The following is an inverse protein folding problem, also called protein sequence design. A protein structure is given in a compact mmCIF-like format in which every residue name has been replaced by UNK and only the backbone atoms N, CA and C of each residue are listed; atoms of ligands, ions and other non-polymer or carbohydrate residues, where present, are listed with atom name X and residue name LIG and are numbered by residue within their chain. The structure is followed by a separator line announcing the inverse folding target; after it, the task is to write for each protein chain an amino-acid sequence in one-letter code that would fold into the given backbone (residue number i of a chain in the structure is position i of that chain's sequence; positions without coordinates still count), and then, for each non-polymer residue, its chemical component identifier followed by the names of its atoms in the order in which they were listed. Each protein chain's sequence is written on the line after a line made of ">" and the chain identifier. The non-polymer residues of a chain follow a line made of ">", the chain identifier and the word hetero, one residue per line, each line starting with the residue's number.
data_IF_220892944729
#
_entry.id   IF_220892944729
#
_cell.length_a   1.000
_cell.length_b   1.000
_cell.length_c   1.000
_cell.angle_alpha   90.00
_cell.angle_beta   90.00
_cell.angle_gamma   90.00
#
_symmetry.space_group_name_H-M   'P 1'
#
loop_
_entity.id
_entity.type
_entity.pdbx_description
1 polymer ?
#
# COMPACT_ATOMS: atom_id res chain seq x y z
N UNK A 1 17.27 1.90 14.47
CA UNK A 1 17.83 0.55 15.59
C UNK A 1 16.77 0.17 15.26
N UNK A 2 16.78 -1.12 15.26
CA UNK A 2 15.59 -2.10 15.33
C UNK A 2 15.21 -2.41 16.61
N UNK A 3 13.78 -2.36 16.99
CA UNK A 3 13.86 -2.81 18.61
C UNK A 3 13.19 -4.29 18.19
N UNK A 4 14.57 -5.11 19.37
CA UNK A 4 15.18 -6.51 20.20
C UNK A 4 13.77 -6.96 19.07
N UNK A 5 13.85 -8.05 17.86
CA UNK A 5 13.53 -9.27 17.47
C UNK A 5 12.12 -9.45 16.96
N UNK A 6 11.73 -9.02 16.32
CA UNK A 6 10.92 -8.87 15.20
C UNK A 6 11.05 -9.02 13.60
N UNK A 7 11.00 -10.06 12.72
CA UNK A 7 11.83 -10.59 11.70
C UNK A 7 11.00 -9.34 10.71
N UNK A 8 9.56 -8.81 10.93
CA UNK A 8 8.99 -8.45 10.16
C UNK A 8 9.96 -6.74 10.15
N UNK A 9 10.79 -6.54 10.86
CA UNK A 9 11.74 -4.89 11.10
C UNK A 9 12.51 -4.93 9.95
N UNK A 10 12.86 -6.16 9.13
CA UNK A 10 13.48 -6.09 8.13
C UNK A 10 12.85 -5.76 6.80
N UNK A 11 11.95 -6.24 6.86
CA UNK A 11 10.81 -6.29 5.50
C UNK A 11 10.38 -4.69 5.48
N UNK A 12 10.50 -3.80 6.92
CA UNK A 12 10.02 -2.50 7.24
C UNK A 12 11.15 -1.56 6.81
N UNK A 13 12.82 -1.98 6.88
CA UNK A 13 13.48 -1.32 6.30
C UNK A 13 13.58 -1.52 4.83
N UNK A 14 13.19 -2.35 4.47
CA UNK A 14 13.93 -2.61 2.77
C UNK A 14 12.78 -1.69 2.51
N UNK A 15 11.48 -1.55 3.21
CA UNK A 15 10.46 -0.80 2.78
C UNK A 15 10.77 0.58 2.55
N UNK A 16 10.98 1.01 3.29
CA UNK A 16 11.57 2.26 4.18
C UNK A 16 12.63 2.91 2.74
N UNK A 17 13.75 2.27 2.28
CA UNK A 17 14.45 2.21 1.05
C UNK A 17 14.19 1.94 0.29
N UNK A 18 13.16 0.96 -0.47
CA UNK A 18 12.19 0.62 -1.64
C UNK A 18 10.98 2.11 -1.76
N UNK A 19 10.74 2.62 -0.55
CA UNK A 19 10.00 4.33 -0.32
C UNK A 19 10.24 5.33 -1.33
N UNK A 20 12.25 5.71 -0.81
CA UNK A 20 12.92 6.81 -1.00
C UNK A 20 13.50 6.39 -2.56
N UNK A 21 13.63 5.04 -2.72
CA UNK A 21 14.54 4.82 -4.01
C UNK A 21 13.81 5.35 -5.03
N UNK A 22 14.52 6.24 -6.37
CA UNK A 22 14.14 6.37 -7.37
C UNK A 22 13.91 5.30 -8.05
N UNK A 23 13.16 4.78 -9.09
CA UNK A 23 12.82 4.33 -9.89
C UNK A 23 11.84 4.35 -10.39
N UNK A 24 11.76 2.89 -12.03
CA UNK A 24 11.16 3.18 -13.39
C UNK A 24 11.34 4.29 -14.78
N UNK A 25 10.83 3.83 -15.36
CA UNK A 25 11.41 4.95 -16.41
C UNK A 25 11.53 6.95 -16.47
N UNK A 26 10.18 7.11 -15.58
CA UNK A 26 10.52 8.38 -14.78
C UNK A 26 11.75 8.50 -13.95
N UNK A 27 11.79 7.78 -13.60
CA UNK A 27 13.32 8.25 -12.11
C UNK A 27 13.25 9.01 -11.31
N UNK A 28 12.14 8.61 -10.44
CA UNK A 28 11.32 9.10 -9.01
C UNK A 28 10.98 7.67 -8.08
N UNK A 29 11.14 8.83 -7.06
CA UNK A 29 10.64 7.73 -5.85
C UNK A 29 8.81 7.64 -5.62
N UNK A 30 8.40 7.00 -4.48
CA UNK A 30 7.61 6.92 -3.78
C UNK A 30 6.44 8.12 -2.73
N UNK A 31 8.14 9.23 -2.85
CA UNK A 31 7.73 9.57 -2.05
C UNK A 31 6.90 10.93 -1.86
N UNK A 32 5.79 10.70 -3.48
CA UNK A 32 4.72 11.71 -4.04
C UNK A 32 4.00 11.04 -4.02
N UNK A 33 3.65 9.55 -3.36
CA UNK A 33 2.61 8.82 -3.61
C UNK A 33 1.34 9.74 -2.60
N UNK A 34 0.22 9.73 -3.02
CA UNK A 34 -1.01 9.81 -1.74
C UNK A 34 -1.54 8.14 -1.87
N UNK A 35 -1.31 7.93 -0.01
CA UNK A 35 -2.04 7.19 -0.02
C UNK A 35 -3.22 7.26 1.00
N UNK A 36 -3.89 8.55 0.39
CA UNK A 36 -5.53 8.85 1.65
C UNK A 36 -5.30 9.89 2.43
N UNK A 37 -3.99 10.21 2.61
CA UNK A 37 -3.20 11.29 3.61
C UNK A 37 -3.21 12.89 3.11
N UNK A 38 -3.03 12.77 1.53
CA UNK A 38 -2.19 13.53 0.94
C UNK A 38 -0.91 12.97 0.20
N UNK A 39 -0.30 13.63 -0.51
CA UNK A 39 0.96 13.28 -1.24
C UNK A 39 2.29 13.07 -0.37
N UNK A 40 2.38 12.11 -0.02
CA UNK A 40 3.95 11.47 0.90
C UNK A 40 3.67 11.38 1.94
N UNK A 41 2.56 11.62 2.27
CA UNK A 41 1.83 11.65 3.93
C UNK A 41 1.58 9.85 4.24
N UNK A 42 2.27 9.31 5.23
CA UNK A 42 2.48 7.66 5.21
C UNK A 42 1.77 7.44 6.93
N UNK A 43 1.89 8.97 8.01
CA UNK A 43 1.37 8.48 9.62
C UNK A 43 0.15 8.45 9.14
N UNK A 44 -0.53 6.77 9.85
CA UNK A 44 -2.11 7.06 10.09
C UNK A 44 -2.41 6.42 8.44
N UNK A 45 -2.28 6.32 7.10
CA UNK A 45 -2.58 5.59 5.82
C UNK A 45 -2.82 4.86 5.71
N UNK A 46 -2.15 3.65 6.63
CA UNK A 46 -2.25 2.31 6.38
C UNK A 46 -3.98 2.31 7.23
N UNK A 47 -4.22 2.55 8.54
CA UNK A 47 -5.06 2.30 9.63
C UNK A 47 -6.48 2.90 8.80
N UNK A 48 -6.55 3.83 7.68
CA UNK A 48 -7.39 4.29 6.89
C UNK A 48 -7.80 3.73 5.53
N UNK A 49 -6.88 3.05 5.21
CA UNK A 49 -7.35 1.92 4.45
C UNK A 49 -8.03 0.77 4.23
N UNK A 50 -9.05 -0.16 3.72
CA UNK A 50 -9.19 0.57 2.22
C UNK A 50 -10.22 1.96 2.14
N UNK A 51 -10.26 2.44 0.82
CA UNK A 51 -10.95 3.58 1.38
C UNK A 51 -11.26 4.51 -0.50
N UNK A 52 -11.97 5.11 -0.85
CA UNK A 52 -12.34 6.09 -1.97
C UNK A 52 -11.10 6.93 -2.56
N UNK A 53 -10.75 6.84 -3.72
CA UNK A 53 -9.75 7.94 -4.35
C UNK A 53 -10.33 8.31 -5.33
N UNK A 54 -10.37 9.59 -5.24
CA UNK A 54 -10.96 10.21 -6.35
C UNK A 54 -10.32 10.56 -7.95
N UNK A 55 -9.02 10.40 -7.82
CA UNK A 55 -8.54 9.98 -9.11
C UNK A 55 -8.24 9.00 -10.08
N UNK A 56 -8.81 8.14 -9.01
CA UNK A 56 -9.39 6.58 -9.84
C UNK A 56 -10.44 6.50 -9.96
N UNK A 57 -11.42 6.60 -9.22
CA UNK A 57 -13.03 6.56 -8.49
C UNK A 57 -13.15 5.46 -8.51
N UNK A 58 -12.32 4.89 -7.33
CA UNK A 58 -11.95 3.55 -6.98
C UNK A 58 -12.13 3.07 -5.64
N UNK A 59 -12.50 2.02 -4.59
CA UNK A 59 -12.11 2.11 -3.53
C UNK A 59 -10.62 1.29 -3.90
N UNK A 60 -9.74 1.20 -2.95
CA UNK A 60 -8.33 0.75 -3.16
C UNK A 60 -7.76 0.22 -1.67
N UNK A 61 -7.26 -0.80 -1.21
CA UNK A 61 -6.49 -1.48 -0.35
C UNK A 61 -5.10 -0.81 -0.79
N UNK A 62 -4.20 -0.96 0.35
CA UNK A 62 -2.92 -0.31 0.30
C UNK A 62 -2.01 -1.24 -1.33
N UNK A 63 -2.08 -2.45 -1.65
CA UNK A 63 -1.33 -2.85 -2.87
C UNK A 63 -1.82 -2.29 -4.38
N UNK A 64 -3.03 -2.34 -4.03
CA UNK A 64 -3.67 -1.68 -5.25
C UNK A 64 -3.22 -0.21 -5.64
N UNK A 65 -3.48 0.79 -4.27
CA UNK A 65 -2.79 2.33 -4.86
C UNK A 65 -1.15 2.00 -4.57
N UNK A 66 -0.77 1.15 -4.25
CA UNK A 66 1.38 1.20 -4.11
C UNK A 66 1.07 0.91 -5.81
N UNK A 67 0.80 0.09 -6.18
CA UNK A 67 0.84 -0.35 -7.94
C UNK A 67 -0.09 0.89 -8.63
N UNK A 68 -0.85 1.68 -8.24
CA UNK A 68 -1.48 2.44 -9.39
C UNK A 68 -0.34 4.08 -9.11
N UNK A 69 0.25 3.79 -7.63
CA UNK A 69 1.33 5.23 -7.63
C UNK A 69 2.86 4.14 -8.33
N UNK A 70 3.31 3.26 -8.45
CA UNK A 70 4.34 2.72 -9.46
C UNK A 70 3.83 2.89 -10.64
N UNK A 71 2.53 3.01 -11.47
CA UNK A 71 2.36 3.24 -12.15
C UNK A 71 2.11 4.19 -12.80
N UNK A 72 1.72 5.32 -12.49
CA UNK A 72 1.30 6.90 -12.75
C UNK A 72 2.82 7.88 -12.32
N UNK A 73 3.52 7.25 -11.41
CA UNK A 73 4.82 8.40 -10.70
C UNK A 73 5.94 7.63 -11.28
N UNK A 74 6.38 6.44 -10.75
CA UNK A 74 7.60 6.06 -11.42
C UNK A 74 7.78 5.98 -13.17
N UNK A 75 6.45 5.04 -13.80
CA UNK A 75 6.02 4.65 -15.36
C UNK A 75 6.30 3.68 -15.51
N UNK A 76 6.09 2.72 -14.36
CA UNK A 76 6.29 0.78 -14.32
C UNK A 76 5.34 0.60 -15.14
N UNK A 77 5.61 -0.38 -15.49
CA UNK A 77 3.95 -1.81 -15.91
C UNK A 77 3.39 -1.92 -15.20
N UNK A 78 2.29 -2.62 -15.19
CA UNK A 78 1.54 -3.29 -14.09
C UNK A 78 2.36 -4.38 -14.15
N UNK A 79 2.34 -5.14 -15.47
CA UNK A 79 3.01 -6.60 -15.66
C UNK A 79 4.49 -6.75 -15.07
N UNK A 80 5.58 -5.41 -14.81
CA UNK A 80 6.76 -5.56 -14.38
C UNK A 80 6.53 -5.94 -12.94
N UNK A 81 5.50 -5.06 -12.26
CA UNK A 81 5.26 -4.79 -10.80
C UNK A 81 4.27 -5.71 -10.42
N UNK A 82 3.68 -6.68 -10.49
CA UNK A 82 3.00 -7.72 -10.38
C UNK A 82 3.92 -9.00 -10.84
N UNK A 83 4.97 -9.20 -10.92
CA UNK A 83 5.65 -10.24 -11.39
C UNK A 83 6.02 -11.17 -10.36
N UNK A 84 6.42 -10.81 -9.15
CA UNK A 84 6.43 -11.28 -7.78
C UNK A 84 5.72 -10.81 -6.82
N UNK A 85 4.41 -10.79 -6.82
CA UNK A 85 3.55 -10.03 -5.70
C UNK A 85 4.15 -10.82 -4.05
N UNK A 86 4.20 -11.88 -4.40
CA UNK A 86 4.61 -12.32 -3.26
C UNK A 86 6.23 -13.31 -3.31
N UNK A 87 6.81 -12.89 -2.08
CA UNK A 87 8.14 -13.28 -1.51
C UNK A 87 8.21 -14.64 -1.15
N UNK A 88 9.55 -15.57 -1.76
CA UNK A 88 9.90 -16.25 -1.45
C UNK A 88 11.55 -16.20 -0.71
N UNK A 89 12.09 -17.38 0.20
CA UNK A 89 12.90 -17.29 0.94
C UNK A 89 14.30 -16.68 0.14
N UNK A 90 14.28 -16.76 -1.21
CA UNK A 90 15.75 -16.55 -2.27
C UNK A 90 15.44 -15.31 -2.72
N UNK A 91 13.58 -14.85 -2.64
CA UNK A 91 13.28 -13.56 -3.72
C UNK A 91 12.41 -13.30 -2.50
N UNK A 92 12.76 -11.72 -2.20
CA UNK A 92 12.09 -10.71 -1.25
C UNK A 92 10.78 -10.02 -2.91
N UNK A 93 9.77 -9.95 -1.80
CA UNK A 93 9.01 -9.01 -2.16
C UNK A 93 8.77 -7.61 -2.20
N UNK A 94 9.04 -6.74 -3.06
CA UNK A 94 8.97 -5.28 -3.55
C UNK A 94 7.61 -4.92 -2.92
N UNK A 95 6.49 -5.49 -3.33
CA UNK A 95 5.07 -5.00 -2.28
C UNK A 95 5.02 -5.66 -1.49
N UNK A 96 5.45 -6.40 -0.58
CA UNK A 96 5.76 -6.94 0.74
C UNK A 96 6.43 -5.95 1.90
N UNK A 97 7.17 -5.76 1.54
CA UNK A 97 8.59 -4.65 1.90
C UNK A 97 7.62 -3.36 2.17
N UNK A 98 7.35 -2.79 0.84
CA UNK A 98 6.56 -1.53 0.92
C UNK A 98 5.32 -1.65 1.87
N UNK A 99 4.24 -2.47 1.35
CA UNK A 99 3.46 -2.87 2.79
C UNK A 99 3.36 -3.13 3.91
N UNK A 100 4.63 -3.89 4.37
CA UNK A 100 5.27 -3.71 5.88
C UNK A 100 5.49 -2.48 6.16
N UNK A 101 6.12 -1.61 5.72
CA UNK A 101 6.80 -0.16 5.75
C UNK A 101 5.36 0.70 6.08
N UNK A 102 4.63 0.70 5.34
CA UNK A 102 3.48 2.01 5.38
C UNK A 102 2.46 1.35 6.56
N UNK A 103 2.18 0.58 6.45
CA UNK A 103 1.48 -0.43 7.89
C UNK A 103 2.42 0.12 9.03
N UNK A 104 3.76 -0.17 9.60
CA UNK A 104 4.23 -0.03 10.24
C UNK A 104 4.22 2.10 10.73
N UNK A 105 4.06 2.85 9.99
CA UNK A 105 3.32 3.95 10.00
C UNK A 105 2.12 4.74 10.67
N UNK A 106 1.31 3.31 10.82
CA UNK A 106 0.18 3.08 12.01
C UNK A 106 -0.02 2.66 12.99
N UNK A 107 1.41 1.83 13.18
CA UNK A 107 1.19 1.06 14.69
C UNK A 107 0.80 1.65 15.81
N UNK A 108 -0.21 1.15 16.37
CA UNK A 108 -0.94 1.31 17.93
C UNK A 108 -2.29 2.69 17.07
N UNK A 109 -2.55 2.62 16.00
CA UNK A 109 -3.74 3.60 15.69
C UNK A 109 -4.72 2.48 15.67
N UNK A 110 -6.12 3.20 15.84
CA UNK A 110 -7.30 3.16 15.61
C UNK A 110 -7.44 2.72 14.23
N UNK A 111 -8.10 1.04 13.52
CA UNK A 111 -8.30 1.02 12.22
C UNK A 111 -9.66 1.76 12.09
N UNK A 112 -9.69 2.71 11.28
CA UNK A 112 -10.58 3.47 10.31
C UNK A 112 -10.99 3.66 9.15
N UNK A 113 -11.44 2.63 8.24
CA UNK A 113 -11.58 2.18 6.95
C UNK A 113 -12.54 2.83 6.74
N UNK A 114 -12.35 3.80 5.42
CA UNK A 114 -13.46 4.51 4.59
C UNK A 114 -14.71 4.12 4.61
N UNK A 115 -16.18 4.51 5.04
CA UNK A 115 -17.32 4.04 5.20
C UNK A 115 -18.28 5.43 4.81
N UNK A 116 -18.02 6.58 4.28
CA UNK A 116 -18.25 7.71 4.18
C UNK A 116 -19.01 7.73 2.68
N UNK A 117 -18.13 7.38 1.84
CA UNK A 117 -18.73 7.74 0.37
C UNK A 117 -19.23 6.21 -0.17
N UNK A 118 -20.44 6.65 -1.51
CA UNK A 118 -21.27 5.63 -1.56
C UNK A 118 -20.25 4.06 -2.33
N UNK A 119 -19.25 4.64 -3.01
CA UNK A 119 -18.59 3.51 -3.49
C UNK A 119 -17.94 2.66 -2.17
N UNK A 120 -17.50 2.99 -1.63
CA UNK A 120 -16.89 2.51 0.02
C UNK A 120 -17.56 1.65 1.11
N UNK A 121 -19.29 2.34 0.55
CA UNK A 121 -20.52 1.77 1.05
C UNK A 121 -21.02 0.74 0.61
N UNK A 122 -20.76 0.50 -1.07
CA UNK A 122 -20.90 -0.91 -2.02
C UNK A 122 -19.84 -1.57 -1.93
N UNK A 123 -18.61 -1.24 -1.47
CA UNK A 123 -17.41 -2.57 -1.48
C UNK A 123 -17.94 -2.83 -0.08
N UNK A 124 -17.91 -2.64 0.98
CA UNK A 124 -18.43 -2.97 2.22
C UNK A 124 -19.35 -3.99 2.17
N UNK A 125 -20.31 -3.93 1.56
CA UNK A 125 -21.46 -4.33 0.95
C UNK A 125 -21.07 -5.96 0.36
N UNK A 126 -20.36 -5.94 -0.40
CA UNK A 126 -19.78 -6.64 -1.56
C UNK A 126 -18.67 -7.66 -0.82
N UNK A 127 -18.14 -6.98 0.03
CA UNK A 127 -17.13 -7.84 0.93
C UNK A 127 -18.08 -8.68 2.10
N UNK A 128 -19.09 -7.75 2.34
CA UNK A 128 -19.73 -8.72 3.60
C UNK A 128 -20.79 -9.72 2.84
N UNK A 129 -21.27 -9.66 1.59
CA UNK A 129 -21.70 -10.92 1.12
C UNK A 129 -20.92 -11.99 0.83
N UNK A 130 -19.17 -11.91 0.28
CA UNK A 130 -18.54 -12.11 0.00
C UNK A 130 -18.15 -13.62 1.42
N UNK A 131 -17.96 -12.97 1.92
CA UNK A 131 -17.58 -13.38 3.84
C UNK A 131 -18.83 -14.61 4.11
N UNK A 132 -19.86 -14.42 3.14
CA UNK A 132 -20.78 -15.30 3.68
C UNK A 132 -21.15 -16.35 3.21
N UNK A 133 -20.55 -16.39 1.56
CA UNK A 133 -20.97 -17.21 0.78
C UNK A 133 -19.91 -18.55 0.81
N UNK A 134 -20.69 -19.49 0.87
CA UNK A 134 -20.31 -20.81 1.23
C UNK A 134 -19.76 -21.82 0.03
#
# INVERSE_FOLDING_TARGET
>A
MIAEGSPAELFELDGETLWKKPQGPKNVSLEKCDLGRGPGVLKGAYAALPRYFKDTDRVMDLETRLLYCMTTLQGRTAEEITKSPFGSADKPSEMESLSAYVAAQSKGMKLEPGLSHPREKQSFELGRALFFQR
#
